data_IF_449132412768
#
_entry.id   IF_449132412768
#
_cell.length_a   1.000
_cell.length_b   1.000
_cell.length_c   1.000
_cell.angle_alpha   90.00
_cell.angle_beta   90.00
_cell.angle_gamma   90.00
#
_symmetry.space_group_name_H-M   'P 1'
#
loop_
_entity.id
_entity.type
_entity.pdbx_description
1 polymer ?
#
# COMPACT_ATOMS: atom_id res chain seq x y z
N UNK A 1 -1.17 12.14 2.78
CA UNK A 1 -0.07 11.25 2.95
C UNK A 1 0.03 10.10 2.04
N UNK A 2 0.68 9.80 1.29
CA UNK A 2 1.53 8.62 0.47
C UNK A 2 2.83 7.45 1.12
N UNK A 3 2.55 6.28 0.74
CA UNK A 3 3.96 5.33 1.56
C UNK A 3 3.77 4.55 0.62
N UNK A 4 4.64 4.87 -0.43
CA UNK A 4 5.63 3.87 -1.36
C UNK A 4 6.59 3.13 -0.74
N UNK A 5 7.09 1.75 -1.16
CA UNK A 5 7.82 1.55 -1.25
C UNK A 5 8.75 2.32 -2.26
N UNK A 6 8.97 2.29 -3.37
CA UNK A 6 9.20 2.83 -4.92
C UNK A 6 9.83 4.28 -4.27
N UNK A 7 8.85 4.71 -3.76
CA UNK A 7 9.31 6.30 -3.61
C UNK A 7 10.71 6.32 -2.22
N UNK A 8 10.40 5.49 -1.25
CA UNK A 8 11.23 5.62 -0.14
C UNK A 8 12.75 5.19 -0.92
N UNK A 9 12.31 4.11 -1.67
CA UNK A 9 13.84 3.39 -1.71
C UNK A 9 14.72 4.34 -2.78
N UNK A 10 13.27 4.73 -3.68
CA UNK A 10 13.93 5.75 -4.64
C UNK A 10 14.86 7.05 -3.66
N UNK A 11 14.27 7.74 -2.97
CA UNK A 11 14.87 8.27 -2.17
C UNK A 11 15.89 8.39 -1.34
N UNK A 12 16.11 7.28 -0.95
CA UNK A 12 17.21 6.54 -0.19
C UNK A 12 18.52 5.80 -1.52
N UNK A 13 18.02 5.49 -2.70
CA UNK A 13 19.18 5.23 -3.05
C UNK A 13 20.47 6.37 -3.85
N UNK A 14 19.93 7.79 -3.52
CA UNK A 14 20.96 8.84 -4.06
C UNK A 14 20.73 9.04 -5.04
N UNK A 15 21.93 10.24 -5.79
CA UNK A 15 21.54 11.57 -7.04
C UNK A 15 22.61 10.21 -8.10
N UNK A 16 23.17 9.28 -7.74
CA UNK A 16 24.12 8.34 -8.58
C UNK A 16 23.09 7.06 -8.99
N UNK A 17 22.69 6.55 -10.42
CA UNK A 17 22.80 5.48 -10.59
C UNK A 17 23.00 4.49 -10.57
N UNK A 18 23.49 3.85 -9.13
CA UNK A 18 24.29 1.94 -9.78
C UNK A 18 23.75 1.67 -10.68
N UNK A 19 22.13 1.47 -10.69
CA UNK A 19 21.15 0.82 -11.39
C UNK A 19 20.38 2.06 -12.46
N UNK A 20 20.93 2.23 -13.43
CA UNK A 20 19.91 3.02 -13.95
C UNK A 20 18.54 3.54 -14.26
N UNK A 21 17.56 3.88 -13.36
CA UNK A 21 16.47 4.17 -13.47
C UNK A 21 15.72 2.69 -13.20
N UNK A 22 16.04 1.33 -13.05
CA UNK A 22 15.34 0.56 -13.06
C UNK A 22 15.21 -0.43 -11.06
N UNK A 23 13.53 -0.10 -11.24
CA UNK A 23 13.28 -0.73 -10.15
C UNK A 23 13.79 -2.13 -9.29
N UNK A 24 15.20 -2.00 -9.10
CA UNK A 24 16.13 -3.20 -8.14
C UNK A 24 16.89 -2.52 -7.34
N UNK A 25 16.60 -2.49 -6.64
CA UNK A 25 16.70 -1.87 -5.49
C UNK A 25 17.34 -2.70 -4.72
N UNK A 26 18.52 -3.22 -4.48
CA UNK A 26 19.49 -4.34 -3.91
C UNK A 26 20.04 -3.98 -2.45
N UNK A 27 20.56 -4.67 -1.95
CA UNK A 27 21.05 -4.97 -0.56
C UNK A 27 20.72 -4.08 0.56
N UNK A 28 21.32 -2.74 0.81
CA UNK A 28 21.18 -2.18 2.14
C UNK A 28 20.29 -0.98 1.85
N UNK A 29 19.97 -0.69 0.50
CA UNK A 29 18.62 0.39 0.45
C UNK A 29 17.18 -0.62 0.12
N UNK A 30 17.70 -1.79 0.06
CA UNK A 30 16.40 -2.61 -0.21
C UNK A 30 15.73 -3.14 1.58
N UNK A 31 16.39 -2.96 2.28
CA UNK A 31 16.23 -3.43 3.71
C UNK A 31 15.71 -2.20 4.49
N UNK A 32 16.57 -1.39 4.43
CA UNK A 32 16.58 0.04 4.61
C UNK A 32 15.13 0.29 4.31
N UNK A 33 14.73 0.52 2.86
CA UNK A 33 13.55 0.88 2.26
C UNK A 33 12.46 -0.08 3.00
N UNK A 34 12.38 -1.43 3.17
CA UNK A 34 11.23 -2.20 3.05
C UNK A 34 11.10 -1.52 5.15
N UNK A 35 12.16 -1.79 5.60
CA UNK A 35 11.97 -1.88 7.26
C UNK A 35 11.59 -0.02 7.42
N UNK A 36 11.85 1.00 6.33
CA UNK A 36 11.51 2.43 6.44
C UNK A 36 9.93 2.42 6.29
N UNK A 37 9.67 1.25 5.33
CA UNK A 37 7.93 1.43 5.07
C UNK A 37 7.14 0.91 6.11
N UNK A 38 7.71 0.20 6.88
CA UNK A 38 6.85 -0.82 7.48
C UNK A 38 6.78 0.19 8.94
N UNK A 39 7.60 0.80 9.35
CA UNK A 39 7.17 1.89 10.42
C UNK A 39 6.53 2.39 9.86
N UNK A 40 6.57 3.57 8.35
CA UNK A 40 5.55 4.39 7.82
C UNK A 40 4.10 4.18 8.19
N UNK A 41 4.23 2.63 7.88
CA UNK A 41 2.88 2.51 7.73
C UNK A 41 1.93 2.37 9.27
N UNK A 42 3.13 1.84 9.80
CA UNK A 42 2.44 1.90 11.10
C UNK A 42 2.33 3.28 12.05
N UNK A 43 2.94 4.28 11.75
CA UNK A 43 2.69 5.08 11.94
C UNK A 43 1.69 6.35 11.09
N UNK A 44 1.44 5.88 9.86
CA UNK A 44 0.17 6.60 9.27
C UNK A 44 -0.71 6.22 9.56
N UNK A 45 -1.34 4.91 9.74
CA UNK A 45 -2.58 4.15 10.60
C UNK A 45 -2.98 5.21 11.98
N UNK A 46 -1.85 5.48 12.60
CA UNK A 46 -2.57 6.67 13.90
C UNK A 46 -2.98 7.45 13.39
N UNK A 47 -2.35 7.89 12.26
CA UNK A 47 -3.09 9.41 11.97
C UNK A 47 -4.19 9.75 11.00
N UNK A 48 -4.86 8.35 10.38
CA UNK A 48 -5.88 8.21 9.52
C UNK A 48 -7.13 8.22 9.81
N UNK A 49 -7.62 8.88 11.08
CA UNK A 49 -8.00 9.44 11.64
C UNK A 49 -8.66 11.14 11.38
N UNK A 50 -7.23 12.03 11.24
CA UNK A 50 -7.22 13.50 11.05
C UNK A 50 -6.31 13.60 9.72
N UNK A 51 -6.16 12.61 8.89
CA UNK A 51 -5.09 13.12 7.70
C UNK A 51 -5.84 11.70 6.67
N UNK A 52 -5.87 12.22 5.36
CA UNK A 52 -6.05 10.84 4.65
C UNK A 52 -4.78 10.60 4.45
N UNK A 53 -4.80 8.42 4.28
CA UNK A 53 -3.34 7.74 3.90
C UNK A 53 -3.90 6.63 3.18
N UNK A 54 -2.74 6.86 1.79
CA UNK A 54 -2.61 6.11 0.87
C UNK A 54 -1.44 5.04 1.03
N UNK A 55 -1.38 3.92 0.92
CA UNK A 55 -0.65 2.99 1.30
C UNK A 55 -0.71 2.06 -0.01
N UNK A 56 0.57 1.97 -0.69
CA UNK A 56 0.78 1.14 -1.92
C UNK A 56 1.89 -0.01 -1.31
N UNK A 57 0.78 -1.53 -1.20
CA UNK A 57 1.62 -2.55 -0.26
C UNK A 57 1.33 -3.69 -1.25
N UNK A 58 1.99 -4.15 -2.21
CA UNK A 58 2.48 -5.29 -2.92
C UNK A 58 2.36 -6.59 -2.15
N UNK A 59 1.41 -7.39 -2.16
CA UNK A 59 1.26 -8.75 -1.34
C UNK A 59 1.32 -8.49 0.07
N UNK A 60 0.44 -7.66 0.54
CA UNK A 60 0.48 -7.79 1.96
C UNK A 60 0.27 -8.85 2.83
N UNK A 61 0.93 -9.29 3.56
CA UNK A 61 0.55 -10.29 4.54
C UNK A 61 -0.67 -9.74 5.43
N UNK A 62 -1.10 -11.51 5.89
CA UNK A 62 -2.26 -11.45 6.40
C UNK A 62 -2.69 -10.60 8.19
N UNK A 63 -1.57 -10.59 8.69
CA UNK A 63 -1.54 -9.36 9.63
C UNK A 63 -1.65 -8.15 9.06
N UNK A 64 -1.11 -7.22 8.19
CA UNK A 64 -1.21 -6.36 7.58
C UNK A 64 -2.61 -6.02 6.86
N UNK A 65 -2.88 -7.12 6.04
CA UNK A 65 -4.41 -7.08 5.92
C UNK A 65 -5.85 -7.02 7.26
N UNK A 66 -5.06 -7.68 8.36
CA UNK A 66 -6.21 -7.55 9.87
C UNK A 66 -6.03 -5.99 10.42
N UNK A 67 -5.02 -5.46 10.09
CA UNK A 67 -4.63 -4.57 10.74
C UNK A 67 -5.21 -3.03 10.16
N UNK A 68 -5.27 -3.36 8.86
CA UNK A 68 -6.00 -2.49 7.47
C UNK A 68 -8.20 -2.62 8.03
N UNK A 69 -7.83 -3.23 8.11
CA UNK A 69 -9.75 -3.69 8.78
C UNK A 69 -10.20 -2.86 9.90
N UNK A 70 -9.23 -3.49 11.06
CA UNK A 70 -9.11 -2.88 12.18
C UNK A 70 -9.40 -1.64 12.28
N UNK A 71 -8.73 -0.35 10.99
CA UNK A 71 -9.07 0.79 10.59
C UNK A 71 -9.82 1.04 9.72
N UNK A 72 -10.59 0.33 8.97
CA UNK A 72 -11.56 0.29 8.22
C UNK A 72 -11.47 0.91 7.00
N UNK A 73 -10.19 0.97 6.66
CA UNK A 73 -9.44 0.92 5.30
C UNK A 73 -9.96 -0.07 4.34
N UNK A 74 -10.44 1.04 3.26
CA UNK A 74 -10.70 0.36 1.67
C UNK A 74 -9.31 0.07 1.07
N UNK A 75 -9.69 -0.94 0.77
CA UNK A 75 -9.08 -1.90 -0.01
C UNK A 75 -9.51 -2.12 -1.81
N UNK A 76 -8.56 -1.14 -2.26
CA UNK A 76 -8.34 -1.01 -3.87
C UNK A 76 -7.64 -1.74 -4.73
N UNK A 77 -7.82 -3.11 -5.32
CA UNK A 77 -7.12 -3.92 -6.04
C UNK A 77 -6.86 -3.19 -7.04
N UNK A 78 -5.48 -2.79 -7.68
CA UNK A 78 -4.69 -2.65 -8.58
C UNK A 78 -4.31 -3.58 -9.94
N UNK A 79 -5.05 -4.31 -10.75
CA UNK A 79 -4.93 -4.92 -11.54
C UNK A 79 -5.48 -4.99 -12.84
N UNK A 80 -4.49 -4.97 -14.10
CA UNK A 80 -5.12 -4.82 -15.04
C UNK A 80 -5.32 -6.17 -16.07
N UNK A 81 -5.06 -6.93 -15.50
CA UNK A 81 -5.29 -8.59 -16.32
C UNK A 81 -3.44 -9.14 -16.38
N UNK A 82 -3.84 -10.40 -16.10
CA UNK A 82 -2.56 -11.33 -16.12
C UNK A 82 -1.54 -10.54 -17.86
N UNK A 83 -2.11 -11.44 -18.82
CA UNK A 83 -1.71 -10.64 -19.84
C UNK A 83 -1.27 -9.17 -20.18
N UNK A 84 -1.50 -8.36 -19.77
CA UNK A 84 -1.18 -6.92 -19.25
C UNK A 84 0.00 -6.72 -18.45
N UNK A 85 -0.23 -7.56 -17.69
CA UNK A 85 1.09 -7.34 -16.36
C UNK A 85 1.96 -8.29 -16.85
N UNK A 86 1.98 -9.43 -18.03
CA UNK A 86 2.95 -9.97 -18.18
C UNK A 86 3.72 -8.98 -19.27
N UNK A 87 2.97 -8.79 -20.29
CA UNK A 87 3.73 -7.87 -21.12
C UNK A 87 4.62 -6.65 -20.74
N UNK A 88 3.68 -6.06 -19.96
CA UNK A 88 4.61 -5.05 -19.44
C UNK A 88 5.69 -5.44 -18.54
N UNK A 89 5.56 -6.42 -17.62
CA UNK A 89 6.92 -7.05 -17.20
C UNK A 89 8.30 -7.32 -18.18
N UNK A 90 7.97 -7.74 -19.50
CA UNK A 90 8.65 -8.71 -20.70
C UNK A 90 9.00 -7.02 -20.82
N UNK A 91 8.57 -5.89 -21.03
CA UNK A 91 9.09 -4.22 -21.68
C UNK A 91 9.64 -3.59 -20.82
N UNK A 92 9.21 -3.51 -19.80
CA UNK A 92 9.75 -2.73 -18.83
C UNK A 92 10.30 -2.90 -17.61
N UNK A 93 10.21 -4.03 -16.91
CA UNK A 93 10.21 -4.72 -15.21
C UNK A 93 12.10 -5.30 -15.58
N UNK A 94 12.60 -5.61 -14.71
CA UNK A 94 13.28 -6.80 -14.70
C UNK A 94 13.04 -8.11 -14.32
N UNK A 95 13.56 -9.07 -15.10
CA UNK A 95 12.69 -10.55 -14.83
C UNK A 95 12.18 -10.95 -14.02
N UNK A 96 13.02 -11.12 -12.22
CA UNK A 96 12.79 -11.01 -11.21
C UNK A 96 11.01 -10.65 -11.18
N UNK A 97 10.02 -9.94 -12.12
CA UNK A 97 9.22 -9.13 -11.57
C UNK A 97 8.18 -10.32 -11.85
N UNK A 98 8.85 -10.96 -12.80
CA UNK A 98 7.82 -11.90 -13.46
C UNK A 98 7.59 -13.13 -12.67
N UNK A 99 8.06 -13.55 -11.39
CA UNK A 99 7.97 -15.00 -10.43
C UNK A 99 7.16 -14.24 -9.78
N UNK A 100 7.57 -12.72 -9.16
CA UNK A 100 6.25 -12.32 -8.60
C UNK A 100 4.79 -12.23 -8.80
N UNK A 101 4.90 -11.59 -9.99
CA UNK A 101 3.58 -11.39 -10.67
C UNK A 101 2.76 -13.19 -10.93
N UNK A 102 3.42 -14.31 -11.09
CA UNK A 102 2.75 -15.33 -11.02
C UNK A 102 1.74 -16.03 -10.08
N UNK A 103 3.49 -15.76 -8.84
CA UNK A 103 2.81 -15.96 -7.55
C UNK A 103 1.55 -15.01 -6.89
N UNK A 104 1.38 -13.69 -7.42
CA UNK A 104 0.16 -12.96 -7.04
C UNK A 104 -0.84 -13.73 -7.60
N UNK A 105 -1.21 -14.31 -9.54
CA UNK A 105 -2.24 -14.30 -9.80
C UNK A 105 -2.15 -16.82 -9.53
N UNK A 106 -1.47 -16.99 -8.72
CA UNK A 106 -1.71 -18.00 -8.35
C UNK A 106 -2.82 -18.10 -6.91
N UNK A 107 -2.32 -17.05 -6.09
CA UNK A 107 -3.19 -16.84 -5.05
C UNK A 107 -4.52 -16.15 -5.66
N UNK A 108 -4.72 -15.23 -5.79
CA UNK A 108 -5.31 -14.96 -7.23
C UNK A 108 -6.75 -15.60 -7.42
N UNK A 109 -6.52 -17.09 -8.41
CA UNK A 109 -6.80 -17.97 -8.62
C UNK A 109 -7.87 -19.20 -7.30
N UNK A 110 -7.03 -18.49 -6.26
CA UNK A 110 -7.12 -19.44 -5.34
C UNK A 110 -8.17 -18.73 -4.44
N UNK A 111 -8.98 -17.84 -4.73
CA UNK A 111 -9.86 -16.56 -4.02
C UNK A 111 -9.32 -15.89 -3.24
N UNK A 112 -7.77 -16.25 -2.52
CA UNK A 112 -6.85 -15.56 -1.12
C UNK A 112 -7.17 -14.11 -1.32
N UNK A 113 -7.32 -13.62 -2.57
CA UNK A 113 -7.61 -12.28 -2.59
C UNK A 113 -8.87 -11.89 -3.25
N UNK A 114 -9.72 -11.80 -2.60
CA UNK A 114 -11.02 -11.29 -2.62
C UNK A 114 -11.56 -10.22 -3.62
N UNK A 115 -12.27 -10.72 -4.78
CA UNK A 115 -12.22 -9.78 -5.84
C UNK A 115 -13.42 -8.85 -5.49
N UNK A 116 -12.59 -8.22 -4.33
CA UNK A 116 -13.77 -6.75 -4.37
C UNK A 116 -13.93 -6.03 -5.47
N UNK A 117 -14.63 -6.08 -6.48
CA UNK A 117 -15.00 -5.42 -7.41
C UNK A 117 -14.92 -4.15 -6.80
N UNK A 118 -13.69 -3.44 -7.59
CA UNK A 118 -13.52 -2.11 -7.56
C UNK A 118 -14.89 -0.55 -7.85
N UNK A 119 -15.22 -1.03 -6.58
CA UNK A 119 -16.44 -0.09 -6.40
C UNK A 119 -15.46 1.49 -7.01
N UNK A 120 -16.02 2.10 -8.22
CA UNK A 120 -14.77 3.22 -8.50
C UNK A 120 -14.97 3.86 -7.70
N UNK A 121 -13.49 4.39 -7.30
CA UNK A 121 -13.07 5.59 -5.70
C UNK A 121 -13.75 7.15 -6.25
N UNK A 122 -14.69 7.25 -5.99
CA UNK A 122 -15.87 8.51 -6.14
C UNK A 122 -14.98 9.45 -4.89
N UNK A 123 -13.86 9.94 -5.89
CA UNK A 123 -13.00 10.39 -4.50
C UNK A 123 -13.96 11.59 -3.91
N UNK A 124 -13.43 11.91 -2.30
CA UNK A 124 -14.05 12.80 -1.52
C UNK A 124 -13.08 14.15 -2.31
N UNK A 125 -13.09 14.77 -2.27
CA UNK A 125 -12.60 16.07 -2.98
C UNK A 125 -11.46 15.89 -1.76
N UNK A 126 -10.03 16.68 -1.91
CA UNK A 126 -9.22 16.85 -0.83
C UNK A 126 -9.61 17.84 -0.02
N UNK A 127 -9.99 17.78 1.53
CA UNK A 127 -10.16 18.84 2.13
C UNK A 127 -11.78 18.76 2.70
N UNK A 128 -12.37 17.67 2.58
CA UNK A 128 -13.48 17.48 3.08
C UNK A 128 -13.22 16.75 4.22
N UNK A 129 -14.08 17.62 5.38
CA UNK A 129 -13.99 16.99 7.07
C UNK A 129 -14.52 15.66 6.71
N UNK A 130 -13.72 14.33 7.04
CA UNK A 130 -14.13 13.17 7.67
C UNK A 130 -15.38 14.34 8.92
N UNK A 131 -16.47 13.43 8.91
CA UNK A 131 -17.70 13.76 9.42
C UNK A 131 -17.09 13.21 11.49
N UNK A 132 -16.65 14.52 12.28
CA UNK A 132 -16.28 13.99 13.21
C UNK A 132 -17.39 13.50 14.42
N UNK A 133 -17.17 12.12 14.41
CA UNK A 133 -18.03 11.15 15.26
C UNK A 133 -18.22 11.92 16.66
N UNK A 134 -19.48 12.77 17.10
CA UNK A 134 -19.70 13.42 18.44
C UNK A 134 -18.90 12.31 19.20
N UNK A 135 -18.29 12.82 20.36
CA UNK A 135 -17.83 12.74 21.59
C UNK A 135 -18.63 11.81 22.45
N UNK A 136 -18.53 10.60 22.56
CA UNK A 136 -20.05 9.94 24.10
C UNK A 136 -20.34 10.71 25.50
N UNK A 137 -21.79 11.04 25.16
CA UNK A 137 -22.14 11.92 26.48
C UNK A 137 -20.95 11.79 27.81
N UNK A 138 -20.42 12.54 28.72
CA UNK A 138 -19.39 12.76 29.56
C UNK A 138 -20.69 12.67 30.34
N UNK A 139 -21.10 11.34 31.06
CA UNK A 139 -21.88 11.30 32.21
C UNK A 139 -21.07 12.19 33.60
N UNK A 140 -21.17 12.86 33.60
CA UNK A 140 -20.72 13.79 34.84
C UNK A 140 -21.16 12.89 36.15
N UNK A 141 -20.18 12.18 37.19
CA UNK A 141 -21.26 11.50 37.93
C UNK A 141 -20.28 12.46 39.56
N UNK A 142 -21.41 12.97 39.80
CA UNK A 142 -20.74 14.14 40.80
C UNK A 142 -20.48 13.11 42.37
N UNK A 143 -19.80 13.14 43.26
CA UNK A 143 -19.62 12.95 44.76
C UNK A 143 -20.06 14.11 45.48
#
# INVERSE_FOLDING_TARGET
MVVDYDLIAGALSGPTPACGGTHDHRGAVRDVAFRARSAAIREALRHAADIDVYIIHTLPPADALAKYAEHRAHLVTIDPGHDVVMQRIAEQRPSTARAVAKRWYSQAAKGQHGATTATPWQGHPPGTPHPLHAPPPTTSRTW
#
